data_IF_499638679271
#
_entry.id   IF_499638679271
#
_cell.length_a   1.000
_cell.length_b   1.000
_cell.length_c   1.000
_cell.angle_alpha   90.00
_cell.angle_beta   90.00
_cell.angle_gamma   90.00
#
_symmetry.space_group_name_H-M   'P 1'
#
loop_
_entity.id
_entity.type
_entity.pdbx_description
1 polymer ?
#
# COMPACT_ATOMS: atom_id res chain seq x y z
N UNK A 1 5.26 -72.10 5.14
CA UNK A 1 4.36 -72.39 4.94
C UNK A 1 3.03 -71.63 5.31
N UNK A 2 2.55 -70.23 5.04
CA UNK A 2 2.28 -69.98 3.25
C UNK A 2 2.61 -68.56 3.14
N UNK A 3 3.51 -68.41 2.24
CA UNK A 3 3.59 -66.81 0.81
C UNK A 3 2.42 -66.54 0.43
N UNK A 4 1.58 -65.12 1.07
CA UNK A 4 1.51 -64.37 0.36
C UNK A 4 1.67 -63.35 -0.15
N UNK A 5 2.26 -62.89 -0.98
CA UNK A 5 3.17 -61.44 -2.19
C UNK A 5 1.43 -61.09 -2.65
N UNK A 6 1.38 -60.12 -2.26
CA UNK A 6 0.27 -59.31 -2.32
C UNK A 6 1.22 -58.48 -3.73
N UNK A 7 0.86 -58.68 -4.97
CA UNK A 7 1.51 -58.35 -6.25
C UNK A 7 0.45 -57.11 -6.42
N UNK A 8 0.57 -56.32 -5.57
CA UNK A 8 -0.50 -54.62 -6.22
C UNK A 8 0.18 -54.11 -7.76
N UNK A 9 -0.30 -54.69 -8.84
CA UNK A 9 -0.27 -53.92 -10.05
C UNK A 9 -0.73 -53.04 -10.46
N UNK A 10 0.40 -51.90 -10.11
CA UNK A 10 0.11 -50.32 -10.75
C UNK A 10 -0.40 -50.98 -12.09
N UNK A 11 -2.08 -50.55 -12.24
CA UNK A 11 -2.58 -50.53 -13.37
C UNK A 11 -2.09 -49.27 -14.62
N UNK A 12 -0.92 -49.55 -15.08
CA UNK A 12 -0.81 -48.76 -16.46
C UNK A 12 -2.19 -48.79 -16.99
N UNK A 13 -2.36 -47.62 -17.18
CA UNK A 13 -3.63 -46.86 -18.11
C UNK A 13 -3.19 -46.94 -19.20
N UNK A 14 -3.39 -47.88 -20.08
CA UNK A 14 -3.43 -47.78 -21.18
C UNK A 14 -3.61 -46.74 -22.30
N UNK A 15 -2.97 -45.89 -23.03
CA UNK A 15 -3.49 -44.94 -23.45
C UNK A 15 -4.63 -45.26 -24.37
N UNK A 16 -6.09 -44.68 -24.46
CA UNK A 16 -7.01 -44.99 -25.19
C UNK A 16 -6.32 -44.73 -26.59
N UNK A 17 -6.58 -45.74 -27.91
CA UNK A 17 -5.89 -46.42 -29.20
C UNK A 17 -6.51 -44.38 -30.10
N UNK A 18 -7.70 -43.43 -29.91
CA UNK A 18 -7.50 -42.35 -30.05
C UNK A 18 -6.57 -41.32 -29.49
N UNK A 19 -5.46 -41.21 -28.73
CA UNK A 19 -4.61 -40.24 -28.22
C UNK A 19 -2.73 -40.68 -28.84
N UNK A 20 -3.25 -41.48 -29.68
CA UNK A 20 -1.68 -42.36 -29.55
C UNK A 20 -1.55 -40.95 -30.83
N UNK A 21 -0.44 -40.03 -30.75
CA UNK A 21 -0.25 -39.01 -31.66
C UNK A 21 -0.51 -37.91 -31.42
N UNK A 22 -1.66 -37.39 -30.61
CA UNK A 22 -1.66 -36.05 -30.21
C UNK A 22 -0.57 -35.38 -28.75
N UNK A 23 -0.49 -34.19 -29.41
CA UNK A 23 0.76 -33.65 -28.57
C UNK A 23 -0.17 -33.11 -27.09
N UNK A 24 0.80 -32.90 -26.23
CA UNK A 24 0.01 -32.67 -25.14
C UNK A 24 -0.72 -31.39 -24.87
N UNK A 25 -0.70 -30.45 -25.92
CA UNK A 25 -1.94 -29.33 -25.87
C UNK A 25 -3.21 -29.52 -26.42
N UNK A 26 -3.13 -30.68 -27.35
CA UNK A 26 -4.19 -31.39 -27.98
C UNK A 26 -5.10 -32.23 -27.55
N UNK A 27 -4.35 -32.96 -26.36
CA UNK A 27 -4.50 -33.69 -25.46
C UNK A 27 -5.40 -32.80 -24.61
N UNK A 28 -5.05 -31.73 -23.92
CA UNK A 28 -5.56 -30.84 -22.74
C UNK A 28 -6.84 -29.92 -23.77
N UNK A 29 -6.76 -29.65 -25.03
CA UNK A 29 -8.05 -29.11 -25.74
C UNK A 29 -8.76 -30.15 -25.83
N UNK A 30 -8.67 -31.22 -25.81
CA UNK A 30 -9.78 -32.54 -26.37
C UNK A 30 -10.63 -32.91 -25.00
N UNK A 31 -9.71 -32.73 -24.05
CA UNK A 31 -10.63 -32.93 -22.82
C UNK A 31 -11.08 -31.75 -21.73
N UNK A 32 -10.72 -31.05 -22.40
CA UNK A 32 -11.38 -29.00 -21.74
C UNK A 32 -9.91 -29.05 -21.00
N UNK A 33 -9.03 -29.30 -20.74
CA UNK A 33 -7.81 -29.44 -19.26
C UNK A 33 -7.55 -27.47 -19.62
N UNK A 34 -7.69 -26.92 -18.61
CA UNK A 34 -6.86 -25.63 -18.77
C UNK A 34 -5.78 -26.16 -18.53
N UNK A 35 -4.71 -25.16 -18.54
CA UNK A 35 -3.46 -25.50 -18.07
C UNK A 35 -3.52 -24.32 -16.25
N UNK A 36 -3.21 -25.15 -15.64
CA UNK A 36 -3.07 -24.73 -13.93
C UNK A 36 -2.32 -23.66 -13.71
N UNK A 37 -2.95 -22.85 -13.33
CA UNK A 37 -2.04 -21.40 -13.42
C UNK A 37 -1.84 -20.53 -14.23
N UNK A 38 -2.80 -20.76 -15.15
CA UNK A 38 -2.88 -20.02 -16.96
C UNK A 38 -3.15 -18.70 -16.16
N UNK A 39 -2.69 -17.41 -16.63
CA UNK A 39 -2.76 -16.12 -16.63
C UNK A 39 -4.26 -15.63 -17.25
N UNK A 40 -5.51 -15.71 -16.26
CA UNK A 40 -6.80 -15.40 -16.59
C UNK A 40 -6.35 -14.03 -17.61
N UNK A 41 -7.72 -13.84 -18.72
CA UNK A 41 -7.51 -12.43 -19.51
C UNK A 41 -7.85 -11.50 -18.22
N UNK A 42 -7.67 -10.12 -18.45
CA UNK A 42 -7.70 -8.68 -17.41
C UNK A 42 -9.13 -8.56 -16.79
N UNK A 43 -9.87 -8.79 -17.62
CA UNK A 43 -11.38 -8.45 -17.51
C UNK A 43 -11.79 -9.06 -15.83
N UNK A 44 -11.79 -10.50 -16.42
CA UNK A 44 -12.01 -11.98 -16.06
C UNK A 44 -10.95 -11.56 -14.23
N UNK A 45 -9.63 -11.18 -14.65
CA UNK A 45 -8.65 -11.26 -13.47
C UNK A 45 -9.89 -10.34 -12.27
N UNK A 46 -9.90 -8.91 -13.30
CA UNK A 46 -10.34 -8.10 -11.92
C UNK A 46 -12.23 -8.61 -11.90
N UNK A 47 -12.84 -9.77 -12.41
CA UNK A 47 -14.10 -10.18 -11.66
C UNK A 47 -13.56 -10.56 -10.61
N UNK A 48 -12.41 -11.70 -10.66
CA UNK A 48 -12.54 -12.76 -9.69
C UNK A 48 -11.64 -12.03 -8.28
N UNK A 49 -11.14 -11.06 -8.68
CA UNK A 49 -10.77 -10.13 -7.54
C UNK A 49 -11.43 -9.44 -6.96
N UNK A 50 -12.55 -9.02 -7.48
CA UNK A 50 -13.74 -8.30 -6.71
C UNK A 50 -14.55 -9.59 -6.45
N UNK A 51 -14.95 -10.60 -6.79
CA UNK A 51 -15.37 -11.75 -6.19
C UNK A 51 -14.71 -12.26 -4.77
N UNK A 52 -13.47 -11.77 -4.38
CA UNK A 52 -12.55 -12.04 -3.26
C UNK A 52 -12.73 -10.91 -2.48
N UNK A 53 -13.73 -10.00 -2.97
CA UNK A 53 -13.51 -8.80 -1.58
C UNK A 53 -14.17 -8.90 -0.23
N UNK A 54 -14.66 -10.49 0.30
CA UNK A 54 -14.83 -10.73 1.65
C UNK A 54 -13.87 -10.87 2.07
N UNK A 55 -12.93 -11.93 1.40
CA UNK A 55 -11.66 -12.48 1.81
C UNK A 55 -11.11 -11.24 2.35
N UNK A 56 -10.43 -9.96 1.14
CA UNK A 56 -9.87 -8.96 1.38
C UNK A 56 -9.92 -8.27 2.49
N UNK A 57 -11.31 -8.31 2.53
CA UNK A 57 -11.71 -6.96 4.08
C UNK A 57 -11.73 -8.26 5.40
N UNK A 58 -11.67 -9.39 5.54
CA UNK A 58 -11.56 -10.47 6.42
C UNK A 58 -9.92 -10.81 7.11
N UNK A 59 -9.08 -10.62 5.92
CA UNK A 59 -7.61 -11.10 5.67
C UNK A 59 -6.83 -9.67 6.58
N UNK A 60 -7.85 -8.67 5.72
CA UNK A 60 -6.95 -6.90 6.03
C UNK A 60 -7.61 -6.97 7.74
N UNK A 61 -8.48 -7.19 8.19
CA UNK A 61 -8.87 -6.92 9.35
C UNK A 61 -8.17 -8.18 10.51
N UNK A 62 -7.84 -9.41 10.02
CA UNK A 62 -6.77 -10.56 10.96
C UNK A 62 -5.48 -10.02 10.97
N UNK A 63 -5.15 -9.74 9.71
CA UNK A 63 -3.92 -8.97 10.09
C UNK A 63 -3.39 -7.74 10.91
N UNK A 64 -4.34 -6.73 10.96
CA UNK A 64 -4.49 -5.55 11.33
C UNK A 64 -4.77 -6.05 13.45
N UNK A 65 -5.71 -6.99 13.60
CA UNK A 65 -5.96 -7.67 14.79
C UNK A 65 -4.41 -8.11 15.59
N UNK A 66 -4.10 -8.94 14.60
CA UNK A 66 -2.57 -10.25 14.76
C UNK A 66 -1.36 -9.36 15.04
N UNK A 67 -1.46 -8.05 14.42
CA UNK A 67 -0.22 -6.83 14.26
C UNK A 67 0.15 -6.61 16.06
N UNK A 68 -1.15 -6.58 16.78
CA UNK A 68 -0.93 -6.03 18.40
C UNK A 68 -1.32 -7.07 19.39
N UNK A 69 -1.41 -8.02 18.97
CA UNK A 69 -2.40 -9.25 19.57
C UNK A 69 -1.42 -10.22 21.12
N UNK A 70 -0.57 -9.55 20.45
CA UNK A 70 0.39 -10.24 21.56
C UNK A 70 0.99 -9.31 22.82
N UNK A 71 0.64 -7.78 22.49
CA UNK A 71 1.23 -7.02 23.07
C UNK A 71 -0.06 -6.76 24.19
N UNK A 72 0.32 -6.44 25.59
CA UNK A 72 -0.51 -6.09 26.88
C UNK A 72 -1.73 -4.77 26.36
N UNK A 73 -1.01 -3.76 25.62
CA UNK A 73 -2.41 -3.05 25.37
C UNK A 73 -2.51 -3.08 23.86
N UNK A 74 -2.41 -4.17 23.21
CA UNK A 74 -3.35 -4.36 22.46
C UNK A 74 -3.34 -3.44 21.08
N UNK A 75 -4.33 -3.00 21.07
CA UNK A 75 -4.45 -2.23 19.30
C UNK A 75 -4.50 -0.76 20.00
N UNK A 76 -4.00 -0.44 21.20
CA UNK A 76 -3.53 1.11 21.36
C UNK A 76 -1.70 1.04 21.16
N UNK A 77 -1.54 0.64 20.29
CA UNK A 77 -0.07 0.41 19.46
C UNK A 77 -0.73 1.54 18.18
N UNK A 78 -1.84 0.62 17.84
CA UNK A 78 -2.05 1.22 16.38
C UNK A 78 -1.99 3.12 16.27
N UNK A 79 -2.00 3.35 18.17
CA UNK A 79 -2.56 5.08 17.56
C UNK A 79 -0.93 5.08 18.31
N UNK A 80 -0.68 4.66 19.63
CA UNK A 80 0.55 5.28 20.36
C UNK A 80 1.79 5.56 19.53
N UNK A 81 2.06 4.23 18.47
CA UNK A 81 3.26 4.08 17.85
C UNK A 81 3.84 5.63 16.87
N UNK A 82 2.40 5.81 16.15
CA UNK A 82 2.98 7.19 15.21
C UNK A 82 2.89 8.43 16.16
N UNK A 83 1.99 8.36 17.64
CA UNK A 83 1.79 9.67 18.44
C UNK A 83 3.55 9.76 19.35
N UNK A 84 4.01 8.61 19.32
CA UNK A 84 5.02 8.96 19.95
C UNK A 84 6.38 9.37 18.85
N UNK A 85 6.36 8.58 17.42
CA UNK A 85 6.93 9.21 16.74
C UNK A 85 7.15 10.44 16.05
N UNK A 86 5.67 10.96 16.24
CA UNK A 86 5.00 12.69 16.14
C UNK A 86 5.88 13.68 17.42
N UNK A 87 5.69 13.03 18.37
CA UNK A 87 6.09 13.98 19.84
C UNK A 87 8.06 13.99 19.26
N UNK A 88 8.34 13.18 19.25
CA UNK A 88 9.89 13.31 18.81
C UNK A 88 9.87 14.14 17.98
N UNK A 89 9.39 13.56 16.70
CA UNK A 89 10.11 15.35 15.92
C UNK A 89 9.33 16.47 15.83
N UNK A 90 8.63 16.42 16.63
CA UNK A 90 8.14 17.74 17.44
C UNK A 90 9.12 18.62 18.39
N UNK A 91 9.42 17.71 19.42
CA UNK A 91 10.76 17.91 19.81
C UNK A 91 11.66 18.53 19.25
N UNK A 92 12.42 17.94 18.28
CA UNK A 92 13.91 17.63 17.66
C UNK A 92 13.26 18.80 16.22
N UNK A 93 12.65 19.15 15.78
CA UNK A 93 12.04 19.81 14.42
C UNK A 93 11.51 21.21 15.02
N UNK A 94 10.18 21.02 15.93
CA UNK A 94 9.46 21.96 16.70
C UNK A 94 10.24 22.72 17.50
N UNK A 95 10.45 22.13 18.33
CA UNK A 95 11.57 23.11 19.95
C UNK A 95 13.44 22.84 19.54
N UNK A 96 13.73 22.56 18.86
CA UNK A 96 15.08 21.96 18.82
C UNK A 96 15.29 23.53 17.93
N UNK A 97 15.10 22.79 16.63
CA UNK A 97 15.36 23.12 15.69
C UNK A 97 14.63 24.24 15.06
N UNK A 98 13.54 24.60 15.38
CA UNK A 98 12.61 25.90 15.52
C UNK A 98 11.77 26.12 14.33
N UNK A 99 12.00 24.63 13.51
CA UNK A 99 10.93 24.42 11.91
C UNK A 99 9.74 25.28 12.08
N UNK A 100 8.93 25.30 13.30
CA UNK A 100 7.73 25.85 13.12
C UNK A 100 7.57 27.30 13.23
N UNK A 101 8.84 28.14 13.33
CA UNK A 101 9.12 29.45 13.92
C UNK A 101 8.09 30.38 12.67
N UNK A 102 7.88 29.87 11.35
CA UNK A 102 8.00 30.55 10.30
C UNK A 102 6.35 30.36 9.99
N UNK A 103 5.77 29.77 10.91
CA UNK A 103 4.71 28.93 10.76
C UNK A 103 3.54 29.91 11.30
N UNK A 104 2.37 30.32 11.36
CA UNK A 104 1.49 31.02 12.79
C UNK A 104 1.23 30.20 14.13
N UNK A 105 1.35 30.84 15.15
CA UNK A 105 1.32 29.72 16.36
C UNK A 105 -0.09 28.86 16.12
N UNK A 106 0.69 27.85 16.51
CA UNK A 106 -0.45 26.73 16.50
C UNK A 106 -1.00 25.99 15.59
N UNK A 107 -0.42 26.23 14.43
CA UNK A 107 0.12 25.32 12.99
C UNK A 107 0.61 24.11 12.78
N UNK A 108 1.72 24.60 13.26
CA UNK A 108 2.83 23.39 12.99
C UNK A 108 2.73 21.99 13.74
N UNK A 109 2.19 21.99 14.61
CA UNK A 109 1.88 20.24 15.19
C UNK A 109 0.66 19.73 14.48
N UNK A 110 -0.21 20.32 14.14
CA UNK A 110 -1.19 20.18 13.30
C UNK A 110 -0.37 19.36 11.89
N UNK A 111 -0.01 20.80 11.52
CA UNK A 111 0.97 20.49 10.01
C UNK A 111 1.80 19.42 9.96
N UNK A 112 2.61 18.89 11.05
CA UNK A 112 3.64 17.89 11.88
C UNK A 112 2.89 16.41 11.62
N UNK A 113 1.46 16.47 12.49
CA UNK A 113 0.86 14.85 12.38
C UNK A 113 0.42 14.86 11.83
N UNK A 114 -0.07 15.64 10.38
CA UNK A 114 -0.91 14.82 9.35
C UNK A 114 0.49 14.61 8.18
N UNK A 115 0.87 15.21 8.10
CA UNK A 115 2.75 14.86 7.43
C UNK A 115 2.66 13.36 7.58
N UNK A 116 3.29 13.05 9.13
CA UNK A 116 3.67 11.74 9.33
C UNK A 116 2.54 11.20 9.18
N UNK A 117 1.36 11.21 9.94
CA UNK A 117 0.20 9.79 9.65
C UNK A 117 -0.08 9.39 8.12
N UNK A 118 -0.26 10.30 7.25
CA UNK A 118 -0.02 10.62 5.54
C UNK A 118 0.75 9.88 4.85
N UNK A 119 1.85 10.31 5.42
CA UNK A 119 3.42 9.55 5.04
C UNK A 119 3.37 7.81 5.54
N UNK A 120 3.24 7.75 6.53
CA UNK A 120 3.03 6.54 7.48
C UNK A 120 2.21 5.96 6.80
N UNK A 121 1.24 5.77 6.14
CA UNK A 121 0.10 5.36 5.48
C UNK A 121 0.84 4.66 4.29
N UNK A 122 1.81 5.45 3.45
CA UNK A 122 2.46 5.25 1.93
C UNK A 122 3.53 4.45 2.48
N UNK A 123 4.29 4.36 3.55
CA UNK A 123 5.43 3.61 3.85
C UNK A 123 5.36 2.02 4.67
N UNK A 124 4.05 2.51 5.34
CA UNK A 124 3.29 0.97 5.38
C UNK A 124 3.05 -0.21 4.31
N UNK A 125 2.51 0.87 3.70
CA UNK A 125 1.52 -0.18 2.95
C UNK A 125 2.48 -0.62 1.63
N UNK A 126 3.59 -0.18 1.33
CA UNK A 126 5.14 -0.37 0.35
C UNK A 126 5.89 -1.23 1.06
N UNK A 127 6.35 -1.68 2.61
CA UNK A 127 7.08 -2.00 3.28
C UNK A 127 5.72 -3.41 3.40
N UNK A 128 4.67 -3.44 3.67
CA UNK A 128 3.94 -4.72 3.69
C UNK A 128 3.72 -5.30 1.98
N UNK A 129 3.66 -4.18 1.01
CA UNK A 129 3.85 -5.01 -0.21
C UNK A 129 4.74 -5.67 -0.80
N UNK A 130 6.19 -4.90 -0.50
CA UNK A 130 7.23 -5.62 -0.70
C UNK A 130 7.74 -7.18 -0.09
N UNK A 131 7.02 -7.55 0.97
CA UNK A 131 6.57 -8.75 1.18
C UNK A 131 5.35 -9.89 0.98
N UNK A 132 4.41 -9.27 0.38
CA UNK A 132 3.13 -9.37 0.24
C UNK A 132 3.24 -11.29 -0.40
N UNK A 133 4.11 -10.99 -1.16
CA UNK A 133 4.05 -12.84 -2.21
C UNK A 133 5.01 -13.35 -1.29
N UNK A 134 6.41 -13.25 -0.79
CA UNK A 134 7.45 -13.44 -0.08
C UNK A 134 7.20 -13.97 1.28
N UNK A 135 6.55 -13.57 1.68
CA UNK A 135 5.86 -13.35 3.09
C UNK A 135 4.85 -14.50 3.29
N UNK A 136 4.04 -14.73 2.33
CA UNK A 136 3.12 -15.61 2.45
C UNK A 136 3.28 -17.00 1.36
N UNK A 137 4.14 -17.30 1.12
CA UNK A 137 4.66 -18.41 -0.19
C UNK A 137 3.71 -19.67 0.16
N UNK A 138 3.31 -19.42 1.83
CA UNK A 138 2.67 -20.84 2.00
C UNK A 138 1.21 -20.98 2.02
N UNK A 139 0.48 -19.81 1.97
CA UNK A 139 -0.67 -19.34 1.04
C UNK A 139 -1.28 -19.49 -0.39
N UNK A 140 -0.04 -18.56 -0.95
CA UNK A 140 0.13 -18.77 -2.64
C UNK A 140 0.13 -19.78 -2.92
N UNK A 141 0.84 -20.87 -2.14
CA UNK A 141 0.62 -22.12 -3.16
C UNK A 141 -0.65 -23.34 -2.55
N UNK A 142 -1.21 -22.99 -1.11
CA UNK A 142 -1.74 -24.10 -0.67
C UNK A 142 -3.54 -23.59 -1.42
N UNK A 143 -3.43 -22.51 -1.66
CA UNK A 143 -4.98 -21.76 -2.05
C UNK A 143 -4.84 -20.80 -3.35
N UNK A 144 -5.87 -21.33 -4.34
CA UNK A 144 -6.18 -20.96 -6.24
C UNK A 144 -6.87 -19.63 -5.82
N UNK A 145 -6.31 -19.06 -5.72
CA UNK A 145 -6.97 -17.25 -5.62
C UNK A 145 -6.05 -15.87 -6.74
N UNK A 146 -6.71 -15.01 -6.96
CA UNK A 146 -5.84 -13.96 -7.53
C UNK A 146 -4.47 -13.53 -6.21
N UNK A 147 -3.39 -13.35 -6.82
CA UNK A 147 -2.74 -13.15 -6.12
C UNK A 147 -1.98 -11.91 -5.42
N UNK A 148 -3.52 -10.81 -6.57
CA UNK A 148 -3.33 -9.33 -6.12
C UNK A 148 -3.71 -9.35 -4.70
N UNK A 149 -4.67 -9.94 -4.56
CA UNK A 149 -5.46 -9.81 -3.29
C UNK A 149 -5.23 -9.73 -2.12
N UNK A 150 -3.59 -10.33 -2.49
CA UNK A 150 -2.55 -9.76 -1.14
C UNK A 150 -2.19 -8.59 -1.06
N UNK A 151 -1.21 -8.18 -1.59
CA UNK A 151 -1.09 -6.72 -2.08
C UNK A 151 -2.64 -5.40 -1.51
N UNK A 152 -3.32 -6.11 -2.11
CA UNK A 152 -4.47 -4.52 -2.06
C UNK A 152 -5.29 -5.45 -0.49
N UNK A 153 -4.93 -6.32 -0.01
CA UNK A 153 -5.48 -6.37 1.33
C UNK A 153 -4.47 -5.84 2.75
N UNK A 154 -3.40 -5.87 2.21
CA UNK A 154 -2.23 -4.87 3.26
C UNK A 154 -2.20 -4.04 3.09
N UNK A 155 -2.61 -2.84 1.36
CA UNK A 155 -3.24 -1.79 1.11
C UNK A 155 -4.56 -1.68 2.16
N UNK A 156 -5.18 -2.62 2.02
CA UNK A 156 -6.35 -2.15 3.19
C UNK A 156 -6.11 -1.98 4.64
N UNK A 157 -5.37 -3.18 5.06
CA UNK A 157 -4.87 -2.93 6.07
C UNK A 157 -4.29 -1.59 7.05
N UNK A 158 -3.48 -1.12 6.25
CA UNK A 158 -2.86 0.35 6.39
C UNK A 158 -3.76 1.26 6.33
N UNK A 159 -4.79 1.32 5.83
CA UNK A 159 -5.87 2.35 5.53
C UNK A 159 -6.70 2.27 6.40
N UNK A 160 -7.07 1.23 7.10
CA UNK A 160 -7.78 0.97 8.66
C UNK A 160 -6.75 1.29 9.90
N UNK A 161 -5.50 1.15 9.91
CA UNK A 161 -4.60 1.71 10.46
C UNK A 161 -4.88 3.37 10.61
N UNK A 162 -5.20 3.39 9.49
CA UNK A 162 -4.56 5.18 9.68
C UNK A 162 -6.17 5.90 9.90
N UNK A 163 -7.22 5.16 8.97
CA UNK A 163 -8.52 5.66 9.78
C UNK A 163 -8.55 5.48 11.21
N UNK A 164 -8.60 4.85 12.41
CA UNK A 164 -8.32 4.77 13.75
C UNK A 164 -7.31 6.07 14.26
N UNK A 165 -5.77 6.18 13.40
CA UNK A 165 -5.07 7.30 13.78
C UNK A 165 -5.77 8.50 13.05
N UNK A 166 -6.54 8.48 12.11
CA UNK A 166 -6.89 10.03 11.72
C UNK A 166 -8.41 10.50 12.94
N UNK A 167 -8.52 9.76 13.90
CA UNK A 167 -9.36 10.31 15.02
C UNK A 167 -8.59 11.06 16.11
N UNK A 168 -7.44 10.45 16.00
CA UNK A 168 -6.56 11.86 16.91
C UNK A 168 -6.13 12.66 16.18
N UNK A 169 -5.59 12.61 14.79
CA UNK A 169 -5.32 14.18 13.90
C UNK A 169 -6.25 14.96 14.27
N UNK A 170 -7.77 14.54 14.12
CA UNK A 170 -8.55 15.30 14.03
C UNK A 170 -9.19 15.98 15.20
N UNK A 171 -9.10 15.01 16.81
CA UNK A 171 -8.88 16.08 18.17
C UNK A 171 -7.70 16.75 18.14
N UNK A 172 -6.45 16.39 17.91
CA UNK A 172 -5.23 17.28 17.45
C UNK A 172 -5.75 18.84 17.11
N UNK A 173 -6.41 18.53 15.92
CA UNK A 173 -6.85 19.36 14.61
C UNK A 173 -7.80 20.90 15.51
N UNK A 174 -8.59 20.44 16.29
CA UNK A 174 -9.81 20.91 17.21
C UNK A 174 -8.74 21.44 18.43
N UNK A 175 -7.75 20.91 19.36
CA UNK A 175 -7.11 21.29 19.94
C UNK A 175 -6.70 22.09 19.89
N UNK A 176 -5.67 22.53 18.25
CA UNK A 176 -5.34 23.58 18.15
C UNK A 176 -5.60 24.86 17.48
N UNK A 177 -7.21 24.81 17.59
CA UNK A 177 -8.12 25.94 17.22
C UNK A 177 -8.79 25.75 15.48
N UNK A 178 -8.55 24.48 14.95
CA UNK A 178 -8.99 24.23 13.56
C UNK A 178 -10.11 23.19 13.98
N UNK A 179 -11.42 23.97 14.11
CA UNK A 179 -12.88 23.51 13.70
C UNK A 179 -13.63 23.15 12.61
N UNK A 180 -14.06 21.78 12.64
CA UNK A 180 -14.87 21.34 11.69
C UNK A 180 -15.69 22.29 10.63
N UNK A 181 -15.20 22.21 9.10
CA UNK A 181 -15.80 22.79 8.29
C UNK A 181 -15.94 21.63 6.88
N UNK A 182 -16.66 22.37 5.98
CA UNK A 182 -17.03 21.08 4.81
C UNK A 182 -15.43 21.17 3.98
N UNK A 183 -14.80 21.86 4.72
CA UNK A 183 -13.60 21.39 3.81
C UNK A 183 -12.88 19.91 4.45
N UNK A 184 -13.31 19.62 5.44
CA UNK A 184 -13.11 18.44 6.01
C UNK A 184 -13.11 16.86 5.16
N UNK A 185 -14.65 17.66 4.21
CA UNK A 185 -15.01 16.24 3.44
C UNK A 185 -13.90 16.05 2.88
N UNK A 186 -13.25 16.72 2.25
CA UNK A 186 -11.91 16.48 1.34
C UNK A 186 -11.21 15.60 1.95
N UNK A 187 -10.74 15.49 3.04
CA UNK A 187 -10.37 14.19 3.49
C UNK A 187 -10.83 12.69 2.74
N UNK A 188 -11.60 12.41 2.30
CA UNK A 188 -12.37 11.48 1.89
C UNK A 188 -11.84 10.81 0.49
N UNK A 189 -12.43 11.89 -0.49
CA UNK A 189 -11.58 11.50 -1.48
C UNK A 189 -10.12 11.45 -1.53
N UNK A 190 -9.58 12.56 -0.72
CA UNK A 190 -7.76 12.27 -1.01
C UNK A 190 -7.45 10.99 -0.07
N UNK A 191 -7.91 10.37 0.68
CA UNK A 191 -7.22 9.33 1.13
C UNK A 191 -8.00 7.88 0.02
N UNK A 192 -8.89 8.17 -0.67
CA UNK A 192 -9.28 7.26 -1.46
C UNK A 192 -8.31 7.38 -2.41
N UNK A 193 -8.00 8.30 -2.96
CA UNK A 193 -6.91 8.36 -4.41
C UNK A 193 -5.57 7.78 -3.78
N UNK A 194 -5.51 8.51 -2.54
CA UNK A 194 -3.72 8.08 -2.11
C UNK A 194 -3.85 6.56 -1.95
N UNK A 195 -4.89 5.80 -1.62
CA UNK A 195 -5.23 4.40 -1.37
C UNK A 195 -5.01 3.74 -2.43
N UNK A 196 -5.68 3.65 -3.62
CA UNK A 196 -5.28 3.70 -5.34
C UNK A 196 -4.13 3.59 -5.14
N UNK A 197 -3.07 5.43 -5.05
CA UNK A 197 -2.13 4.87 -5.26
C UNK A 197 -0.67 4.04 -4.50
N UNK A 198 -1.60 4.21 -3.76
CA UNK A 198 -0.54 2.82 -2.65
C UNK A 198 -0.51 1.17 -2.95
N UNK A 199 -1.72 1.33 -3.68
CA UNK A 199 -2.20 -0.25 -3.54
C UNK A 199 -1.31 -0.33 -4.96
N UNK A 200 -1.08 0.34 -5.53
CA UNK A 200 -1.02 0.20 -7.20
C UNK A 200 0.46 -0.12 -7.36
N UNK A 201 1.37 0.78 -6.35
CA UNK A 201 2.82 1.19 -5.67
C UNK A 201 3.19 -0.36 -4.84
N UNK A 202 2.33 -0.82 -4.17
CA UNK A 202 2.16 -2.09 -3.47
C UNK A 202 2.30 -3.31 -4.10
N UNK A 203 1.69 -2.96 -5.23
CA UNK A 203 1.77 -4.48 -6.70
C UNK A 203 2.85 -4.16 -7.08
N UNK A 204 3.55 -2.86 -7.50
CA UNK A 204 4.65 -3.02 -8.07
C UNK A 204 5.84 -3.60 -7.15
N UNK A 205 6.13 -3.10 -6.18
CA UNK A 205 6.89 -3.80 -4.93
C UNK A 205 6.71 -5.22 -4.46
N UNK A 206 5.04 -5.81 -4.36
CA UNK A 206 5.18 -7.16 -4.23
C UNK A 206 5.88 -8.05 -5.46
N UNK A 207 5.86 -7.26 -6.63
CA UNK A 207 6.18 -8.41 -7.81
C UNK A 207 8.07 -8.36 -7.98
N UNK A 208 8.47 -6.83 -7.48
CA UNK A 208 9.90 -6.30 -7.41
C UNK A 208 10.45 -7.42 -6.22
N UNK A 209 9.94 -7.72 -4.61
CA UNK A 209 10.25 -8.05 -4.05
C UNK A 209 9.82 -9.66 -3.89
N UNK A 210 9.16 -10.24 -4.93
CA UNK A 210 9.00 -11.72 -5.16
C UNK A 210 10.42 -12.21 -6.18
N UNK A 211 11.09 -11.14 -6.22
CA UNK A 211 12.24 -11.69 -7.51
C UNK A 211 13.34 -11.53 -6.87
N UNK A 212 13.55 -10.30 -5.82
CA UNK A 212 14.60 -9.89 -5.29
C UNK A 212 13.80 -9.57 -3.46
N UNK A 213 14.43 -10.73 -2.45
CA UNK A 213 14.07 -10.79 -1.63
C UNK A 213 14.65 -9.59 -0.57
N UNK A 214 15.94 -9.01 -0.94
CA UNK A 214 17.17 -7.85 -0.35
C UNK A 214 16.39 -6.72 -0.74
N UNK A 215 15.34 -6.84 -1.25
CA UNK A 215 14.46 -5.07 -1.68
C UNK A 215 13.89 -4.85 -0.26
N UNK A 216 13.09 -6.01 0.17
CA UNK A 216 12.58 -5.83 1.51
C UNK A 216 13.50 -5.18 2.73
N UNK A 217 15.16 -5.13 2.63
CA UNK A 217 16.04 -4.73 3.37
C UNK A 217 16.56 -3.17 3.18
N UNK A 218 16.25 -2.75 1.57
CA UNK A 218 16.75 -1.70 1.52
C UNK A 218 15.19 -0.62 1.68
N UNK A 219 14.24 -0.91 2.16
CA UNK A 219 12.70 -0.43 1.60
C UNK A 219 12.88 0.67 2.97
N UNK A 220 13.28 0.39 3.88
CA UNK A 220 13.95 1.00 5.07
C UNK A 220 14.16 2.76 4.71
N UNK A 221 15.44 2.75 4.13
CA UNK A 221 16.06 3.56 3.70
C UNK A 221 15.45 4.69 2.53
N UNK A 222 15.17 3.36 1.39
CA UNK A 222 14.53 4.55 1.22
C UNK A 222 13.59 5.25 1.06
N UNK A 223 12.09 4.94 1.90
CA UNK A 223 11.67 5.24 2.60
C UNK A 223 11.55 6.49 3.58
N UNK A 224 13.09 6.37 4.08
CA UNK A 224 13.44 7.09 5.11
C UNK A 224 13.84 8.79 3.67
N UNK A 225 14.57 8.35 3.06
CA UNK A 225 14.98 9.23 2.66
C UNK A 225 14.00 10.01 1.48
N UNK A 226 12.62 9.42 0.98
CA UNK A 226 11.49 9.70 0.70
C UNK A 226 10.79 10.78 1.67
N UNK A 227 10.73 10.89 3.07
CA UNK A 227 10.06 11.39 3.81
C UNK A 227 10.87 12.76 4.07
N UNK A 228 11.89 13.04 4.40
CA UNK A 228 12.47 13.99 4.10
C UNK A 228 12.64 15.05 2.99
N UNK A 229 12.34 14.22 1.28
CA UNK A 229 11.96 14.58 0.22
C UNK A 229 10.81 14.79 0.27
N UNK A 230 10.07 15.14 1.10
CA UNK A 230 8.01 14.78 1.33
C UNK A 230 7.68 16.45 1.34
N UNK A 231 8.34 17.12 2.36
CA UNK A 231 8.26 18.03 3.17
C UNK A 231 7.31 17.25 4.50
N UNK A 232 7.22 16.60 5.17
CA UNK A 232 6.74 15.99 6.04
C UNK A 232 6.61 17.09 6.96
N UNK A 233 8.02 17.75 7.94
CA UNK A 233 8.51 18.48 8.72
C UNK A 233 8.43 19.67 8.83
N UNK A 234 8.76 20.04 7.35
CA UNK A 234 8.49 21.35 6.90
C UNK A 234 7.77 21.74 5.29
N UNK A 235 7.45 22.97 5.54
CA UNK A 235 6.82 23.49 4.32
C UNK A 235 7.93 23.81 3.15
N UNK A 236 7.70 22.68 1.95
CA UNK A 236 8.83 22.97 0.96
C UNK A 236 8.52 23.95 0.50
N UNK A 237 7.46 24.78 -0.12
CA UNK A 237 7.85 26.45 -0.62
C UNK A 237 8.19 27.73 0.21
N UNK A 238 8.77 27.19 1.70
CA UNK A 238 9.48 28.29 2.19
C UNK A 238 11.18 27.74 2.37
N UNK A 239 11.11 26.44 2.08
CA UNK A 239 12.70 26.34 2.31
C UNK A 239 12.98 26.18 1.44
N UNK A 240 12.36 26.42 -0.14
CA UNK A 240 13.39 26.19 -1.50
C UNK A 240 12.94 27.94 -2.13
N UNK A 241 12.54 28.42 -1.48
CA UNK A 241 13.05 29.87 -1.88
C UNK A 241 14.22 30.29 -2.67
N UNK A 242 15.22 30.15 -2.10
CA UNK A 242 16.77 30.14 -2.21
C UNK A 242 17.37 28.94 -3.18
N UNK A 243 16.38 27.77 -3.86
CA UNK A 243 17.17 26.91 -4.53
C UNK A 243 16.58 27.36 -6.05
N UNK A 244 17.14 26.18 -6.77
CA UNK A 244 16.94 26.04 -8.18
C UNK A 244 15.52 25.55 -8.82
N UNK A 245 14.89 26.77 -9.32
CA UNK A 245 13.26 26.31 -9.73
C UNK A 245 12.71 24.84 -9.99
N UNK A 246 13.72 24.24 -10.59
CA UNK A 246 13.51 22.45 -11.19
C UNK A 246 13.40 21.60 -10.05
N UNK A 247 14.31 21.75 -8.69
CA UNK A 247 14.64 21.84 -7.44
C UNK A 247 12.94 21.31 -6.43
N UNK A 248 12.25 22.96 -6.69
CA UNK A 248 11.20 22.91 -6.49
C UNK A 248 9.90 22.41 -6.82
N UNK A 249 10.19 22.34 -7.99
CA UNK A 249 9.00 21.96 -8.79
C UNK A 249 9.01 20.22 -8.75
N UNK A 250 10.34 19.50 -8.98
CA UNK A 250 10.38 17.79 -8.41
C UNK A 250 9.80 17.50 -6.76
N UNK A 251 10.07 18.67 -6.36
CA UNK A 251 9.83 18.47 -4.72
C UNK A 251 8.17 18.31 -5.30
N UNK A 252 7.67 19.52 -5.49
CA UNK A 252 6.28 19.61 -5.45
C UNK A 252 4.65 18.81 -6.65
N UNK A 253 6.07 18.16 -7.70
CA UNK A 253 5.38 16.94 -8.02
C UNK A 253 4.95 15.63 -7.04
N UNK A 254 5.86 15.49 -6.23
CA UNK A 254 5.89 14.35 -5.49
C UNK A 254 4.61 13.82 -5.08
N UNK A 255 4.23 12.77 -5.33
CA UNK A 255 2.99 12.13 -4.72
C UNK A 255 2.45 12.43 -3.46
N UNK A 256 3.37 12.35 -2.45
CA UNK A 256 3.34 12.22 -1.51
C UNK A 256 3.07 13.28 -0.51
N UNK A 257 3.85 14.04 -0.83
CA UNK A 257 3.67 15.82 -0.98
C UNK A 257 1.97 16.23 -1.22
N UNK A 258 1.94 15.96 -2.29
CA UNK A 258 0.23 16.24 -2.83
C UNK A 258 -0.83 15.84 -2.20
N UNK A 259 -0.76 14.32 -1.53
CA UNK A 259 -1.66 13.98 -1.13
C UNK A 259 -2.03 14.76 0.49
N UNK A 260 -0.73 15.01 1.31
CA UNK A 260 0.07 15.68 2.17
C UNK A 260 -0.68 16.77 2.61
N UNK A 261 -0.48 17.96 1.37
CA UNK A 261 -1.07 19.10 1.08
C UNK A 261 -2.65 18.90 0.98
N UNK A 262 -2.94 18.34 0.67
CA UNK A 262 -4.41 18.31 0.49
C UNK A 262 -5.15 17.79 1.80
N UNK A 263 -4.83 17.02 2.46
CA UNK A 263 -4.91 16.95 3.82
C UNK A 263 -5.06 18.03 4.73
N UNK A 264 -3.67 18.60 4.68
CA UNK A 264 -3.76 19.96 5.49
C UNK A 264 -4.35 21.16 5.09
N UNK A 265 -4.20 20.99 4.12
CA UNK A 265 -5.25 22.12 2.88
C UNK A 265 -7.29 21.52 3.78
N UNK A 266 -6.93 20.63 3.24
CA UNK A 266 -8.47 20.14 4.25
C UNK A 266 -9.08 20.63 5.82
N UNK A 267 -7.84 20.33 6.73
CA UNK A 267 -7.39 20.52 8.06
C UNK A 267 -7.47 21.52 9.22
N UNK A 268 -6.61 22.55 8.44
CA UNK A 268 -5.63 23.11 8.69
C UNK A 268 -6.40 24.72 8.02
N UNK A 269 -7.05 25.61 9.30
CA UNK A 269 -7.98 26.72 8.69
C UNK A 269 -6.64 28.03 7.80
N UNK A 270 -5.74 27.88 8.33
CA UNK A 270 -4.48 28.59 8.08
C UNK A 270 -3.62 28.26 7.04
N UNK A 271 -3.69 27.15 6.20
CA UNK A 271 -3.20 26.59 5.35
C UNK A 271 -4.11 26.54 3.92
N UNK A 272 -3.99 28.60 3.51
CA UNK A 272 -4.54 28.49 2.46
C UNK A 272 -4.17 27.72 0.62
N UNK A 273 -4.82 28.27 -0.18
CA UNK A 273 -4.55 27.54 -1.37
C UNK A 273 -3.64 27.73 -2.11
N UNK A 274 -3.05 29.01 -1.63
CA UNK A 274 -1.65 29.31 -2.20
C UNK A 274 -0.21 28.35 -1.74
N UNK A 275 -0.83 27.61 -1.11
CA UNK A 275 0.37 26.56 -0.34
C UNK A 275 0.22 25.83 -1.29
N UNK A 276 -0.63 25.38 -2.01
CA UNK A 276 -1.38 24.28 -3.01
C UNK A 276 -0.81 24.73 -4.08
N UNK A 277 -0.11 22.93 -5.13
CA UNK A 277 0.61 23.44 -6.23
C UNK A 277 -0.72 23.90 -7.62
N UNK A 278 -0.43 24.37 -8.81
CA UNK A 278 -1.05 24.70 -9.00
C UNK A 278 -1.72 23.23 -9.75
N UNK A 279 -3.26 23.18 -10.45
CA UNK A 279 -4.26 21.88 -10.53
C UNK A 279 -3.63 20.51 -9.44
N UNK A 280 -3.51 20.51 -8.45
CA UNK A 280 -3.34 19.29 -7.49
C UNK A 280 -3.73 18.17 -7.31
N UNK A 281 -5.49 18.48 -7.99
CA UNK A 281 -6.61 17.71 -7.79
C UNK A 281 -6.12 16.50 -8.61
N UNK A 282 -5.97 17.16 -9.99
CA UNK A 282 -5.38 16.71 -11.41
C UNK A 282 -4.58 15.52 -11.52
N UNK A 283 -2.83 16.18 -10.12
CA UNK A 283 -1.89 15.40 -9.94
C UNK A 283 -2.05 14.39 -9.46
N UNK A 284 -3.35 14.56 -7.99
CA UNK A 284 -3.55 13.39 -7.58
C UNK A 284 -4.31 12.38 -7.99
N UNK A 285 -5.33 12.92 -8.90
CA UNK A 285 -5.91 11.81 -9.64
C UNK A 285 -4.95 11.04 -10.75
N UNK A 286 -3.94 12.22 -11.17
CA UNK A 286 -3.14 11.48 -12.30
C UNK A 286 -2.28 10.29 -11.40
N UNK A 287 -1.39 11.01 -10.47
CA UNK A 287 -0.65 9.69 -9.95
C UNK A 287 -1.47 8.69 -9.19
N UNK A 288 -2.86 8.79 -8.99
CA UNK A 288 -3.67 7.67 -8.69
C UNK A 288 -3.94 6.80 -9.76
N UNK A 289 -4.52 7.18 -10.63
CA UNK A 289 -4.55 6.67 -12.08
C UNK A 289 -3.45 5.91 -12.73
N UNK A 290 -2.16 6.47 -12.87
CA UNK A 290 -1.52 6.15 -13.72
C UNK A 290 -0.60 4.55 -12.66
N UNK A 291 -0.41 5.44 -11.75
CA UNK A 291 0.40 4.03 -10.69
C UNK A 291 -0.69 2.92 -10.25
N UNK A 292 -2.13 3.81 -9.80
CA UNK A 292 -2.82 2.34 -9.60
C UNK A 292 -3.12 1.62 -10.84
N UNK A 293 -3.50 2.24 -12.07
CA UNK A 293 -3.63 1.06 -12.94
C UNK A 293 -2.54 0.27 -13.40
N UNK A 294 -1.36 1.35 -13.97
CA UNK A 294 0.31 0.66 -14.04
C UNK A 294 0.49 -0.27 -13.34
N UNK A 295 0.34 0.03 -11.70
CA UNK A 295 0.69 -1.26 -10.65
C UNK A 295 0.04 -2.72 -10.83
N UNK A 296 -1.42 -2.03 -11.03
CA UNK A 296 -2.08 -3.48 -11.17
C UNK A 296 -1.47 -4.26 -12.77
N UNK A 297 -1.56 -3.47 -13.95
CA UNK A 297 -1.05 -4.61 -14.58
C UNK A 297 0.03 -5.10 -15.00
N UNK A 298 0.94 -4.39 -14.18
CA UNK A 298 2.51 -4.89 -14.02
C UNK A 298 2.06 -5.93 -13.28
N UNK A 299 1.96 -5.94 -12.09
CA UNK A 299 1.63 -6.94 -11.07
C UNK A 299 0.61 -8.44 -12.17
N UNK A 300 -0.33 -8.30 -12.64
CA UNK A 300 -1.15 -9.14 -13.04
C UNK A 300 0.34 -9.99 -14.36
N UNK A 301 0.51 -9.07 -15.27
CA UNK A 301 1.72 -9.88 -16.09
C UNK A 301 2.30 -10.76 -15.65
N UNK A 302 2.60 -11.03 -14.05
CA UNK A 302 3.30 -12.16 -13.87
C UNK A 302 2.76 -12.63 -12.48
N UNK A 303 1.60 -13.33 -12.62
CA UNK A 303 0.69 -13.78 -11.65
C UNK A 303 1.00 -15.27 -12.27
N UNK A 304 1.72 -15.36 -13.27
CA UNK A 304 1.94 -17.32 -13.83
C UNK A 304 3.69 -17.83 -12.82
N UNK A 305 3.89 -16.90 -11.96
CA UNK A 305 5.14 -16.96 -11.84
C UNK A 305 5.22 -16.79 -10.51
N UNK A 306 4.14 -16.20 -9.68
CA UNK A 306 4.15 -15.88 -8.32
C UNK A 306 3.83 -17.40 -7.84
N UNK A 307 4.59 -18.11 -6.93
CA UNK A 307 4.68 -19.50 -5.87
C UNK A 307 5.43 -20.73 -6.58
N UNK A 308 5.61 -20.25 -7.60
CA UNK A 308 6.55 -21.61 -8.91
C UNK A 308 8.47 -21.70 -8.63
N UNK A 309 8.76 -20.70 -7.30
CA UNK A 309 9.87 -20.74 -6.85
C UNK A 309 9.99 -21.59 -5.91
#
# INVERSE_FOLDING_TARGET
MSDTTHDGALATSRPLSDDAGLSPAELARKYGLSVSGARPGLGEYVRQLWGRRHFIMAFSRAKLVAQYSQAKLGQVWQVATPLLNAAVYWLIFGLILGAGREMPKGVYVPFLMMGIFVFTFTQSSLMAGVRAISGNLGLVRALHFPRASLPVSFSLQQLQQLLYSMIVVFVIAVAFGNYPRLSWLLVVPTLALQFVFNTGLAMIFARAGSKTPDLAQLMPFVMRTWMYASGVMFPIGVYLKDQPQWISDLLLWNPIAIYMDLIRFALIDDYGSSNLPPHVWAFAVGWAVVIGIGGFVYFWKSEERYGRG
#
